data_IF_656859901416
#
_entry.id   IF_656859901416
#
_cell.length_a   1.000
_cell.length_b   1.000
_cell.length_c   1.000
_cell.angle_alpha   90.00
_cell.angle_beta   90.00
_cell.angle_gamma   90.00
#
_symmetry.space_group_name_H-M   'P 1'
#
loop_
_entity.id
_entity.type
_entity.pdbx_description
1 polymer ?
#
# COMPACT_ATOMS: atom_id res chain seq x y z
N UNK A 1 13.23 26.65 -6.38
CA UNK A 1 12.72 25.52 -5.40
C UNK A 1 12.73 25.01 -4.09
N UNK A 2 11.81 25.16 -3.66
CA UNK A 2 12.29 25.44 -1.82
C UNK A 2 12.01 23.78 -1.45
N UNK A 3 13.46 23.51 -0.54
CA UNK A 3 14.14 22.25 0.13
C UNK A 3 12.71 21.40 0.69
N UNK A 4 11.67 22.34 1.00
CA UNK A 4 10.33 21.93 1.87
C UNK A 4 10.04 21.39 0.60
N UNK A 5 9.49 21.36 -0.13
CA UNK A 5 8.70 21.01 -1.80
C UNK A 5 9.43 19.30 -1.97
N UNK A 6 10.54 19.53 -2.22
CA UNK A 6 11.13 18.07 -2.57
C UNK A 6 11.26 17.11 -1.62
N UNK A 7 11.35 17.42 -0.06
CA UNK A 7 10.90 15.97 0.72
C UNK A 7 9.31 15.58 0.91
N UNK A 8 8.67 16.88 0.22
CA UNK A 8 6.83 15.80 0.20
C UNK A 8 7.04 15.24 -1.04
N UNK A 9 7.29 15.04 -2.11
CA UNK A 9 7.02 14.78 -3.43
C UNK A 9 8.21 13.65 -3.52
N UNK A 10 9.68 13.69 -3.29
CA UNK A 10 10.71 12.83 -3.06
C UNK A 10 10.74 12.11 -1.77
N UNK A 11 11.42 10.64 -2.08
CA UNK A 11 11.37 9.86 -1.35
C UNK A 11 13.11 10.29 -0.48
N UNK A 12 13.18 10.35 0.84
CA UNK A 12 14.76 10.88 1.52
C UNK A 12 14.83 9.57 2.17
N UNK A 13 15.74 9.03 1.86
CA UNK A 13 16.60 7.94 2.76
C UNK A 13 16.97 8.66 3.77
N UNK A 14 16.80 9.18 5.02
CA UNK A 14 17.66 9.44 6.21
C UNK A 14 16.75 10.22 6.95
N UNK A 15 17.70 10.91 8.29
CA UNK A 15 16.66 11.42 9.26
C UNK A 15 15.41 12.65 9.00
N UNK A 16 15.13 12.56 7.83
CA UNK A 16 14.07 13.71 7.42
C UNK A 16 12.71 12.97 7.53
N UNK A 17 11.66 13.93 8.17
CA UNK A 17 10.29 12.78 8.25
C UNK A 17 9.46 14.09 8.03
N UNK A 18 8.73 14.66 6.80
CA UNK A 18 7.80 15.76 6.68
C UNK A 18 6.93 15.36 7.41
N UNK A 19 6.45 16.43 8.33
CA UNK A 19 4.98 16.71 9.57
C UNK A 19 4.15 17.66 8.52
N UNK A 20 3.00 17.07 8.30
CA UNK A 20 1.73 18.62 8.12
C UNK A 20 0.51 18.04 8.43
N UNK A 21 -0.03 19.12 8.78
CA UNK A 21 -1.08 19.78 9.55
C UNK A 21 -2.68 19.16 8.40
N UNK A 22 -3.13 18.73 9.24
CA UNK A 22 -4.78 18.63 8.64
C UNK A 22 -6.23 19.15 9.44
N UNK A 23 -7.20 19.32 8.93
CA UNK A 23 -8.21 19.61 9.70
C UNK A 23 -9.56 18.87 9.22
N UNK A 24 -9.63 17.54 8.28
CA UNK A 24 -10.48 17.04 7.93
C UNK A 24 -10.02 15.51 7.31
N UNK A 25 -10.64 14.55 7.82
CA UNK A 25 -10.47 13.36 7.36
C UNK A 25 -10.01 13.12 5.72
N UNK A 26 -11.43 13.90 5.10
CA UNK A 26 -10.77 13.70 3.06
C UNK A 26 -9.97 14.44 3.13
N UNK A 27 -9.41 15.54 3.91
CA UNK A 27 -8.10 16.56 3.22
C UNK A 27 -6.98 15.45 3.64
N UNK A 28 -6.75 14.80 4.65
CA UNK A 28 -5.72 13.84 5.04
C UNK A 28 -5.70 12.69 4.11
N UNK A 29 -6.76 12.22 3.61
CA UNK A 29 -6.78 10.64 2.69
C UNK A 29 -6.28 11.09 1.24
N UNK A 30 -6.96 12.35 1.19
CA UNK A 30 -6.09 13.24 -0.22
C UNK A 30 -5.06 13.22 -0.44
N UNK A 31 -3.90 14.39 0.55
CA UNK A 31 -2.70 14.30 0.71
C UNK A 31 -2.01 13.00 0.90
N UNK A 32 -2.65 12.04 1.62
CA UNK A 32 -2.07 10.95 1.89
C UNK A 32 -1.80 9.52 0.43
N UNK A 33 -2.86 10.18 -0.92
CA UNK A 33 -3.06 9.34 -2.12
C UNK A 33 -2.12 10.46 -3.22
N UNK A 34 -2.01 12.09 -2.52
CA UNK A 34 -1.04 12.45 -3.52
C UNK A 34 0.29 12.41 -3.93
N UNK A 35 1.02 10.83 -3.91
CA UNK A 35 1.97 10.65 -4.36
C UNK A 35 1.90 9.21 -4.99
N UNK A 36 2.99 9.11 -6.05
CA UNK A 36 3.20 8.27 -6.96
C UNK A 36 3.64 7.02 -6.47
N UNK A 37 3.70 6.54 -4.95
CA UNK A 37 4.06 5.69 -4.24
C UNK A 37 2.76 5.06 -3.52
N UNK A 38 2.84 3.96 -3.23
CA UNK A 38 1.67 3.24 -2.67
C UNK A 38 1.57 1.68 -2.04
N UNK A 39 3.13 2.11 -1.49
CA UNK A 39 3.31 0.32 -0.69
C UNK A 39 2.82 0.13 0.76
N UNK A 40 2.94 0.96 1.63
CA UNK A 40 2.29 1.07 2.84
C UNK A 40 2.13 2.53 3.50
N UNK A 41 1.03 2.46 4.13
CA UNK A 41 0.20 3.78 5.22
C UNK A 41 -0.44 3.02 6.29
N UNK A 42 -0.26 4.15 7.51
CA UNK A 42 -0.49 3.72 8.90
C UNK A 42 -1.33 4.80 9.06
N UNK A 43 -2.40 4.51 10.03
CA UNK A 43 -3.11 5.24 11.43
C UNK A 43 -3.52 5.12 12.27
N UNK A 44 -4.21 6.03 12.84
CA UNK A 44 -4.46 5.34 14.18
C UNK A 44 -6.05 5.78 14.83
N UNK A 45 -6.80 5.13 15.51
CA UNK A 45 -8.74 5.51 15.64
C UNK A 45 -8.81 4.17 16.08
N UNK A 46 -9.78 4.43 17.45
CA UNK A 46 -10.64 4.06 17.87
C UNK A 46 -11.93 4.00 17.62
N UNK A 47 -12.32 4.73 16.48
CA UNK A 47 -13.80 4.23 15.54
C UNK A 47 -13.33 3.58 14.68
N UNK A 48 -14.40 2.48 14.60
CA UNK A 48 -14.17 1.34 13.65
C UNK A 48 -15.13 1.97 12.62
N UNK A 49 -15.70 2.34 12.32
CA UNK A 49 -16.49 2.78 10.72
C UNK A 49 -15.32 3.83 10.36
N UNK A 50 -14.65 4.67 10.56
CA UNK A 50 -13.54 5.48 10.37
C UNK A 50 -12.55 4.44 10.19
N UNK A 51 -12.17 3.79 10.84
CA UNK A 51 -10.79 2.42 10.16
C UNK A 51 -11.45 1.79 8.67
N UNK A 52 -12.58 1.35 8.75
CA UNK A 52 -12.98 0.96 7.50
C UNK A 52 -13.09 1.61 6.71
N UNK A 53 -13.27 2.90 6.33
CA UNK A 53 -13.56 3.99 5.50
C UNK A 53 -12.58 4.52 4.95
N UNK A 54 -11.31 4.85 6.39
CA UNK A 54 -9.98 5.88 5.50
C UNK A 54 -9.17 4.38 5.01
N UNK A 55 -9.18 3.01 6.09
CA UNK A 55 -8.30 1.66 5.19
C UNK A 55 -8.75 1.57 3.57
N UNK A 56 -10.09 1.53 3.32
CA UNK A 56 -10.64 1.46 2.19
C UNK A 56 -10.02 2.96 1.09
N UNK A 57 -10.05 4.02 1.36
CA UNK A 57 -9.69 5.02 1.12
C UNK A 57 -8.47 5.26 0.40
N UNK A 58 -7.44 4.59 1.23
CA UNK A 58 -6.00 4.81 1.02
C UNK A 58 -5.74 3.93 -0.22
N UNK A 59 -4.72 4.83 -1.07
CA UNK A 59 -4.25 4.06 -2.24
C UNK A 59 -2.82 2.91 -1.71
N UNK A 60 -2.93 2.73 -0.45
CA UNK A 60 -1.86 1.78 -0.46
C UNK A 60 -1.93 0.75 -0.57
N UNK A 61 -0.91 -0.48 -1.03
CA UNK A 61 -1.12 -2.55 -0.70
C UNK A 61 -1.16 -2.85 0.41
N UNK A 62 -0.24 -2.11 1.46
CA UNK A 62 -0.65 -2.39 2.82
C UNK A 62 -1.18 -1.04 3.80
N UNK A 63 -2.16 -1.54 4.50
CA UNK A 63 -2.29 -0.65 5.76
C UNK A 63 -2.19 -0.84 7.12
N UNK A 64 -1.54 -0.10 7.80
CA UNK A 64 -1.09 -0.47 9.41
C UNK A 64 -2.40 0.38 10.15
N UNK A 65 -3.02 -0.76 10.64
CA UNK A 65 -3.80 0.63 11.71
C UNK A 65 -3.49 0.26 13.64
N UNK A 66 -3.26 1.22 13.77
CA UNK A 66 -3.32 0.92 15.16
C UNK A 66 -1.75 0.24 15.26
N UNK A 67 -1.06 -0.25 14.30
CA UNK A 67 0.24 -1.13 14.48
C UNK A 67 1.29 -0.27 13.39
N UNK A 68 2.62 -0.76 13.87
CA UNK A 68 3.48 0.03 13.02
C UNK A 68 4.26 -1.70 12.05
N UNK A 69 4.39 -2.78 13.34
CA UNK A 69 5.06 -3.79 12.71
C UNK A 69 4.26 -4.57 11.53
N UNK A 70 4.10 -4.24 10.33
CA UNK A 70 3.28 -4.99 9.51
C UNK A 70 3.81 -6.47 8.90
N UNK A 71 4.67 -6.92 8.66
CA UNK A 71 5.57 -7.83 7.90
C UNK A 71 4.89 -9.36 9.28
N UNK A 72 4.19 -9.92 7.99
CA UNK A 72 4.22 -11.15 8.67
C UNK A 72 3.81 -12.24 7.44
N UNK A 73 4.52 -13.34 7.49
CA UNK A 73 5.08 -14.31 6.32
C UNK A 73 3.38 -14.85 5.93
N UNK A 74 2.67 -14.95 6.54
CA UNK A 74 1.38 -15.20 6.07
C UNK A 74 0.36 -14.47 5.52
N UNK A 75 1.25 -12.90 5.33
CA UNK A 75 0.34 -11.74 4.66
C UNK A 75 0.84 -11.13 3.32
N UNK A 76 -0.19 -10.60 2.27
CA UNK A 76 0.80 -10.25 0.85
C UNK A 76 1.50 -9.39 1.53
N UNK A 77 2.93 -8.85 0.94
CA UNK A 77 3.85 -7.83 1.05
C UNK A 77 3.93 -7.09 -0.43
N UNK A 78 3.15 -6.14 -0.25
CA UNK A 78 3.70 -5.92 -1.76
C UNK A 78 2.55 -4.28 -1.62
N UNK A 79 3.01 -3.00 -3.02
CA UNK A 79 2.77 -1.99 -2.81
C UNK A 79 1.66 -2.12 -4.20
N UNK A 80 0.98 -0.90 -4.35
CA UNK A 80 0.30 -0.21 -5.87
C UNK A 80 0.96 0.90 -5.92
N UNK A 81 0.59 1.70 -7.03
CA UNK A 81 1.31 2.84 -7.97
C UNK A 81 2.68 2.28 -8.29
N UNK A 82 3.79 2.97 -8.29
CA UNK A 82 4.91 3.20 -8.76
C UNK A 82 5.85 2.59 -7.84
N UNK A 83 5.38 2.17 -6.43
CA UNK A 83 5.54 1.22 -5.41
C UNK A 83 5.83 -0.62 -5.84
N UNK A 84 5.42 -0.88 -7.31
CA UNK A 84 5.25 -1.69 -8.17
C UNK A 84 4.49 -2.63 -7.51
N UNK A 85 4.59 -4.21 -8.76
CA UNK A 85 3.24 -4.92 -8.87
C UNK A 85 3.55 -6.51 -8.27
N UNK A 86 2.70 -7.08 -7.96
CA UNK A 86 2.67 -8.73 -7.41
C UNK A 86 3.09 -8.16 -5.85
N UNK A 87 3.03 -9.80 -5.40
CA UNK A 87 3.05 -9.81 -3.94
C UNK A 87 4.02 -10.73 -3.27
N UNK A 88 4.77 -10.10 -2.16
CA UNK A 88 5.76 -11.11 -1.02
C UNK A 88 4.86 -11.86 -0.21
N UNK A 89 5.22 -13.19 0.21
CA UNK A 89 4.66 -13.87 1.81
C UNK A 89 3.44 -14.18 0.38
N UNK A 90 2.46 -15.00 1.39
CA UNK A 90 1.48 -15.77 1.39
C UNK A 90 1.04 -16.71 0.78
N UNK A 91 0.37 -16.99 0.19
CA UNK A 91 -0.61 -17.25 -1.03
C UNK A 91 0.30 -17.11 -2.39
N UNK A 92 -0.18 -15.69 -2.33
CA UNK A 92 0.04 -15.24 -3.71
C UNK A 92 1.60 -14.43 -4.13
N UNK A 93 2.34 -14.88 -3.00
CA UNK A 93 4.20 -14.47 -3.27
C UNK A 93 4.23 -15.86 -4.66
N UNK A 94 3.75 -16.49 -4.87
CA UNK A 94 4.03 -17.90 -5.85
C UNK A 94 3.29 -17.15 -7.18
N UNK A 95 2.12 -16.20 -7.34
CA UNK A 95 1.64 -16.09 -8.26
C UNK A 95 2.65 -15.38 -9.37
N UNK A 96 3.75 -14.58 -9.21
CA UNK A 96 4.14 -13.83 -9.97
C UNK A 96 5.75 -14.93 -10.71
N UNK A 97 5.52 -16.49 -10.30
CA UNK A 97 6.58 -17.08 -10.90
C UNK A 97 5.53 -18.62 -11.48
N UNK A 98 4.45 -18.36 -11.64
CA UNK A 98 3.72 -19.25 -12.16
C UNK A 98 2.82 -18.97 -13.24
N UNK A 99 2.69 -19.87 -14.35
CA UNK A 99 1.61 -19.66 -15.31
C UNK A 99 0.64 -20.16 -15.41
N UNK A 100 -0.50 -19.64 -15.38
CA UNK A 100 -1.96 -20.60 -15.76
C UNK A 100 -1.99 -21.23 -17.18
N UNK A 101 -2.10 -22.62 -17.29
CA UNK A 101 -2.07 -23.16 -18.47
C UNK A 101 -2.97 -23.90 -18.51
N UNK A 102 -4.29 -23.69 -19.45
CA UNK A 102 -5.48 -24.58 -19.94
C UNK A 102 -4.96 -25.65 -20.62
N UNK A 103 -5.41 -26.82 -20.25
CA UNK A 103 -5.22 -27.69 -21.73
C UNK A 103 -6.70 -28.93 -22.11
N UNK A 104 -7.35 -29.16 -22.58
CA UNK A 104 -8.90 -29.48 -23.13
C UNK A 104 -7.57 -30.69 -23.85
N UNK A 105 -8.15 -31.83 -23.60
CA UNK A 105 -8.19 -33.24 -24.23
C UNK A 105 -9.14 -33.72 -24.86
N UNK A 106 -9.40 -33.63 -26.50
CA UNK A 106 -10.81 -34.43 -26.83
C UNK A 106 -10.40 -36.18 -27.00
N UNK A 107 -11.45 -36.83 -27.44
CA UNK A 107 -11.49 -38.33 -27.35
C UNK A 107 -10.40 -38.76 -28.22
N UNK A 108 -9.57 -39.58 -28.24
CA UNK A 108 -9.02 -40.13 -28.91
C UNK A 108 -9.51 -40.85 -29.96
N UNK A 109 -9.77 -40.36 -31.10
CA UNK A 109 -10.63 -41.79 -32.17
C UNK A 109 -9.97 -43.01 -32.41
#
# INVERSE_FOLDING_TARGET
>A
MCIRDRCSCEETFGPVVPVTRFQSEAEVVAAANDTPFGLAAYFYSNDVRRIWRVAEALESGIVGINEGALAAEAAPFGGVKESGYGREGSVHGLDDYLHIKYVCQGLLG
#
